data_IF_259469377485
#
_entry.id   IF_259469377485
#
_cell.length_a   1.000
_cell.length_b   1.000
_cell.length_c   1.000
_cell.angle_alpha   90.00
_cell.angle_beta   90.00
_cell.angle_gamma   90.00
#
_symmetry.space_group_name_H-M   'P 1'
#
loop_
_entity.id
_entity.type
_entity.pdbx_description
1 polymer ?
#
# COMPACT_ATOMS: atom_id res chain seq x y z
N UNK A 1 3.10 -20.12 7.16
CA UNK A 1 4.22 -20.09 7.90
C UNK A 1 5.52 -20.31 7.75
N UNK A 2 6.75 -19.98 8.78
CA UNK A 2 8.22 -19.67 8.14
C UNK A 2 9.18 -20.81 8.83
N UNK A 3 9.61 -21.95 8.15
CA UNK A 3 10.31 -22.83 8.56
C UNK A 3 11.50 -22.76 9.30
N UNK A 4 11.87 -22.30 10.50
CA UNK A 4 12.68 -22.01 11.18
C UNK A 4 13.68 -23.05 11.57
N UNK A 5 15.35 -23.02 11.11
CA UNK A 5 16.23 -23.84 12.01
C UNK A 5 17.19 -22.74 12.88
N UNK A 6 17.14 -23.06 14.48
CA UNK A 6 18.04 -22.01 15.05
C UNK A 6 17.33 -20.81 14.55
N UNK A 7 18.78 -19.90 14.39
CA UNK A 7 18.61 -18.61 13.72
C UNK A 7 18.83 -18.20 12.35
N UNK A 8 18.22 -19.66 11.92
CA UNK A 8 17.86 -19.27 9.93
C UNK A 8 16.60 -19.55 9.38
N UNK A 9 16.26 -18.45 8.58
CA UNK A 9 14.83 -19.01 8.10
C UNK A 9 15.52 -20.41 7.34
N UNK A 10 14.90 -21.34 6.31
CA UNK A 10 14.94 -22.42 5.73
C UNK A 10 13.74 -22.91 4.58
N UNK A 11 12.74 -22.40 4.91
CA UNK A 11 11.88 -22.08 3.73
C UNK A 11 10.44 -21.59 4.42
N UNK A 12 9.66 -21.81 4.04
CA UNK A 12 8.00 -21.84 3.96
C UNK A 12 6.75 -22.82 3.87
N UNK A 13 6.10 -22.79 4.90
CA UNK A 13 4.58 -23.78 4.80
C UNK A 13 3.60 -22.75 4.03
N UNK A 14 3.15 -23.38 2.95
CA UNK A 14 1.81 -22.95 2.36
C UNK A 14 0.75 -23.67 2.07
N UNK A 15 0.22 -23.01 2.16
CA UNK A 15 -1.47 -23.47 1.89
C UNK A 15 -1.96 -23.78 0.66
N UNK A 16 -2.06 -24.64 -0.30
CA UNK A 16 -2.14 -24.68 -1.49
C UNK A 16 -4.13 -24.91 -1.36
N UNK A 17 -4.44 -23.85 -1.85
CA UNK A 17 -5.90 -23.98 -1.93
C UNK A 17 -6.78 -25.13 -3.27
N UNK A 18 -6.03 -24.84 -4.24
CA UNK A 18 -6.47 -26.05 -5.27
C UNK A 18 -6.28 -27.97 -4.65
N UNK A 19 -5.02 -27.94 -3.92
CA UNK A 19 -5.10 -29.30 -3.79
C UNK A 19 -5.77 -29.47 -1.77
N UNK A 20 -5.99 -28.69 -1.63
CA UNK A 20 -6.03 -28.18 0.12
C UNK A 20 -5.31 -28.87 0.86
N UNK A 21 -4.25 -28.91 0.32
CA UNK A 21 -3.33 -29.48 1.40
C UNK A 21 -1.96 -28.20 1.95
N UNK A 22 -1.20 -28.37 2.87
CA UNK A 22 0.34 -27.85 3.10
C UNK A 22 1.41 -28.42 2.24
N UNK A 23 1.76 -27.10 1.81
CA UNK A 23 3.30 -27.57 0.87
C UNK A 23 4.67 -27.14 1.77
N UNK A 24 5.31 -27.85 1.44
CA UNK A 24 7.05 -27.00 2.24
C UNK A 24 7.38 -26.85 1.60
N UNK A 25 8.22 -25.38 1.35
CA UNK A 25 9.00 -24.76 0.60
C UNK A 25 10.01 -24.94 1.55
N UNK A 26 11.79 -25.39 0.45
CA UNK A 26 12.65 -24.89 1.46
C UNK A 26 13.96 -23.89 0.04
N UNK A 27 14.46 -23.29 0.58
CA UNK A 27 15.48 -22.66 0.21
C UNK A 27 16.20 -22.27 0.87
N UNK A 28 17.48 -21.48 0.43
CA UNK A 28 18.43 -20.69 1.46
C UNK A 28 18.40 -19.27 1.55
N UNK A 29 17.36 -18.89 0.81
CA UNK A 29 17.05 -17.05 1.23
C UNK A 29 15.44 -17.31 0.88
N UNK A 30 14.37 -16.52 2.07
CA UNK A 30 13.59 -16.23 1.79
C UNK A 30 13.20 -14.91 1.94
N UNK A 31 12.14 -14.54 0.74
CA UNK A 31 12.10 -12.93 0.48
C UNK A 31 10.97 -12.87 0.78
N UNK A 32 10.58 -11.74 2.03
CA UNK A 32 9.58 -11.70 2.20
C UNK A 32 9.01 -9.84 1.75
N UNK A 33 7.89 -10.24 0.28
CA UNK A 33 7.22 -9.06 -0.60
C UNK A 33 6.16 -9.00 -0.12
N UNK A 34 5.84 -8.95 0.89
CA UNK A 34 4.49 -9.41 1.75
C UNK A 34 3.93 -7.65 2.10
N UNK A 35 4.47 -7.08 0.77
CA UNK A 35 3.44 -5.41 1.10
C UNK A 35 3.30 -5.45 2.37
N UNK A 36 2.03 -4.71 3.06
CA UNK A 36 1.78 -4.07 3.78
C UNK A 36 1.29 -5.24 4.88
N UNK A 37 1.33 -6.30 4.40
CA UNK A 37 1.75 -7.52 5.30
C UNK A 37 2.56 -8.23 5.55
N UNK A 38 3.59 -7.43 5.04
CA UNK A 38 5.00 -7.78 5.26
C UNK A 38 5.82 -7.86 6.95
N UNK A 39 4.78 -7.21 7.89
CA UNK A 39 5.24 -6.89 9.07
C UNK A 39 4.57 -7.98 9.79
N UNK A 40 3.40 -8.49 9.29
CA UNK A 40 2.30 -9.71 9.90
C UNK A 40 3.36 -11.13 9.62
N UNK A 41 4.24 -11.04 8.33
CA UNK A 41 4.78 -12.31 8.01
C UNK A 41 6.58 -11.86 8.95
N UNK A 42 6.99 -11.03 8.96
CA UNK A 42 8.24 -11.18 9.80
C UNK A 42 8.17 -10.97 11.35
N UNK A 43 7.16 -10.71 11.98
CA UNK A 43 6.55 -11.20 12.91
C UNK A 43 6.57 -12.42 13.38
N UNK A 44 6.28 -13.37 12.13
CA UNK A 44 6.15 -14.70 12.37
C UNK A 44 8.05 -15.71 12.92
N UNK A 45 8.87 -14.45 11.94
CA UNK A 45 10.31 -15.06 12.78
C UNK A 45 10.84 -14.27 13.95
N UNK A 46 10.04 -13.33 14.72
CA UNK A 46 9.98 -12.43 15.82
C UNK A 46 10.53 -11.48 15.96
N UNK A 47 10.55 -11.06 14.36
CA UNK A 47 11.17 -9.61 13.84
C UNK A 47 10.12 -8.64 13.87
N UNK A 48 10.40 -7.52 14.00
CA UNK A 48 9.84 -6.51 13.92
C UNK A 48 10.16 -5.67 12.68
N UNK A 49 9.03 -4.98 12.15
CA UNK A 49 9.33 -4.07 11.22
C UNK A 49 8.31 -3.07 11.16
N UNK A 50 8.98 -2.01 11.03
CA UNK A 50 7.81 -0.91 11.63
C UNK A 50 7.70 -0.39 10.30
N UNK A 51 6.16 -0.68 10.15
CA UNK A 51 5.83 0.03 8.99
C UNK A 51 4.55 1.01 9.16
N UNK A 52 4.46 2.08 8.32
CA UNK A 52 3.12 3.00 8.40
C UNK A 52 1.81 3.01 7.65
N UNK A 53 1.24 2.13 7.79
CA UNK A 53 -0.35 1.87 6.75
C UNK A 53 -0.71 3.16 6.27
N UNK A 54 -0.61 3.62 5.42
CA UNK A 54 -1.37 4.80 4.66
C UNK A 54 -2.16 4.65 4.01
N UNK A 55 -3.44 4.67 4.00
CA UNK A 55 -4.55 4.64 3.29
C UNK A 55 -4.51 5.75 2.21
N UNK A 56 -4.99 5.41 1.01
CA UNK A 56 -5.35 6.25 -0.12
C UNK A 56 -6.77 6.38 -0.94
N UNK A 57 -7.43 6.98 -0.83
CA UNK A 57 -8.99 7.08 -1.36
C UNK A 57 -8.83 7.59 -3.14
N UNK A 58 -9.46 6.57 -4.03
CA UNK A 58 -9.76 7.11 -5.54
C UNK A 58 -11.18 6.98 -5.96
N UNK A 59 -11.34 8.12 -6.96
CA UNK A 59 -12.78 8.14 -7.42
C UNK A 59 -12.47 7.99 -9.22
N UNK A 60 -13.75 7.14 -9.71
CA UNK A 60 -13.87 6.73 -10.57
C UNK A 60 -14.69 7.29 -11.17
N UNK A 61 -14.76 7.91 -12.22
CA UNK A 61 -15.75 8.80 -12.73
C UNK A 61 -16.15 8.03 -14.46
N UNK A 62 -17.36 8.39 -14.81
CA UNK A 62 -18.20 7.43 -15.73
C UNK A 62 -17.50 8.04 -17.38
N UNK A 63 -16.76 9.11 -17.21
CA UNK A 63 -16.36 9.96 -18.49
C UNK A 63 -15.00 10.50 -17.95
N UNK A 64 -13.90 10.27 -19.37
CA UNK A 64 -13.03 11.15 -19.70
C UNK A 64 -12.64 12.23 -19.44
N UNK A 65 -12.89 13.14 -18.92
CA UNK A 65 -13.00 14.41 -18.80
C UNK A 65 -11.68 15.00 -19.27
N UNK A 66 -10.53 14.34 -19.24
CA UNK A 66 -8.76 14.48 -19.48
C UNK A 66 -8.40 13.77 -20.50
N UNK A 67 -7.22 13.94 -21.33
CA UNK A 67 -6.59 13.37 -22.15
C UNK A 67 -5.15 13.05 -21.93
N UNK A 68 -4.62 13.60 -20.92
CA UNK A 68 -3.45 13.54 -20.62
C UNK A 68 -3.76 14.00 -18.53
N UNK A 69 -2.53 12.99 -17.64
CA UNK A 69 -2.72 12.92 -16.76
C UNK A 69 -2.32 14.67 -16.06
N UNK A 70 -3.01 15.10 -15.18
CA UNK A 70 -2.67 16.47 -14.59
C UNK A 70 -2.51 16.54 -13.35
N UNK A 71 -1.40 17.15 -13.05
CA UNK A 71 -0.68 17.29 -11.77
C UNK A 71 -1.02 18.54 -11.46
N UNK A 72 -1.02 19.14 -9.95
CA UNK A 72 -1.03 20.73 -9.38
C UNK A 72 0.09 20.89 -8.76
N UNK A 73 1.49 20.42 -9.28
CA UNK A 73 2.53 21.16 -9.16
C UNK A 73 3.18 21.74 -8.05
N UNK A 74 2.33 21.55 -6.83
CA UNK A 74 2.58 21.70 -5.37
C UNK A 74 3.34 20.70 -4.31
N UNK A 75 3.34 20.81 -3.12
CA UNK A 75 3.89 19.94 -2.02
C UNK A 75 2.45 19.02 -2.27
N UNK A 76 2.86 17.71 -2.06
CA UNK A 76 1.77 16.87 -1.91
C UNK A 76 0.63 17.26 -1.16
N UNK A 77 -0.33 16.99 -1.75
CA UNK A 77 -1.65 16.79 -0.75
C UNK A 77 -2.49 16.60 -1.24
N UNK A 78 -4.24 16.37 -0.56
CA UNK A 78 -5.20 15.19 -1.49
C UNK A 78 -5.37 16.03 -2.86
N UNK A 79 -5.88 14.75 -3.84
CA UNK A 79 -6.38 15.00 -4.60
C UNK A 79 -5.85 15.39 -5.95
N UNK A 80 -4.24 15.73 -6.21
CA UNK A 80 -3.15 16.51 -6.87
C UNK A 80 -3.37 15.37 -8.10
N UNK A 81 -3.55 14.67 -8.55
CA UNK A 81 -3.77 13.88 -9.70
C UNK A 81 -5.05 13.42 -10.06
N UNK A 82 -5.00 13.48 -11.69
CA UNK A 82 -6.44 13.59 -12.39
C UNK A 82 -5.94 12.39 -13.68
N UNK A 83 -5.97 11.48 -13.55
CA UNK A 83 -5.35 9.99 -14.73
C UNK A 83 -6.95 9.92 -15.35
N UNK A 84 -6.20 9.93 -16.95
CA UNK A 84 -6.97 9.27 -17.90
C UNK A 84 -7.44 8.28 -18.18
N UNK A 85 -8.78 6.77 -18.50
CA UNK A 85 -8.46 5.57 -18.64
C UNK A 85 -8.88 5.71 -20.21
N UNK A 86 -9.06 4.58 -20.56
CA UNK A 86 -9.33 4.66 -21.91
C UNK A 86 -11.17 5.67 -22.02
N UNK A 87 -12.45 5.13 -21.03
CA UNK A 87 -13.36 5.95 -21.24
C UNK A 87 -13.78 6.44 -19.91
N UNK A 88 -12.73 6.62 -18.87
CA UNK A 88 -13.46 7.06 -17.15
C UNK A 88 -11.79 8.18 -17.07
N UNK A 89 -12.26 9.21 -15.81
CA UNK A 89 -11.24 9.54 -15.28
C UNK A 89 -11.48 9.07 -13.91
N UNK A 90 -9.70 9.36 -13.16
CA UNK A 90 -9.60 9.29 -11.89
C UNK A 90 -8.94 10.26 -11.16
N UNK A 91 -9.53 10.54 -9.93
CA UNK A 91 -9.09 11.78 -8.60
C UNK A 91 -7.97 10.78 -7.58
N UNK A 92 -7.20 11.07 -7.19
CA UNK A 92 -6.63 10.59 -6.04
C UNK A 92 -5.50 11.18 -5.61
N UNK A 93 -4.93 11.32 -4.72
CA UNK A 93 -5.20 10.05 -3.62
C UNK A 93 -5.35 10.65 -2.32
N UNK A 94 -6.72 10.31 -1.69
CA UNK A 94 -6.52 10.73 0.03
C UNK A 94 -5.01 10.33 0.46
N UNK A 95 -4.40 10.81 1.86
CA UNK A 95 -3.59 9.90 2.78
C UNK A 95 -3.92 9.83 4.20
N UNK A 96 -4.47 9.21 4.49
CA UNK A 96 -4.66 8.82 6.31
C UNK A 96 -4.08 7.58 6.94
N UNK A 97 -3.78 7.53 8.51
CA UNK A 97 -3.03 6.64 8.60
C UNK A 97 -4.36 5.57 9.03
N UNK A 98 -3.93 4.26 8.84
CA UNK A 98 -5.48 3.33 9.35
C UNK A 98 -4.28 2.05 10.16
N UNK A 99 -5.04 1.69 11.30
CA UNK A 99 -4.43 0.45 12.34
C UNK A 99 -4.20 -0.77 11.59
N UNK A 100 -3.49 -1.45 11.36
CA UNK A 100 -3.24 -2.69 10.84
C UNK A 100 -4.74 -3.89 11.05
N UNK A 101 -5.00 -3.95 11.87
CA UNK A 101 -6.52 -4.43 11.76
C UNK A 101 -7.71 -3.84 10.78
N UNK A 102 -7.67 -3.05 10.27
CA UNK A 102 -7.90 -2.42 9.30
C UNK A 102 -8.13 -2.69 7.92
N UNK A 103 -6.44 -3.04 7.38
CA UNK A 103 -6.11 -2.88 6.09
C UNK A 103 -6.70 -3.68 5.16
N UNK A 104 -7.40 -4.89 5.62
CA UNK A 104 -8.41 -5.88 4.68
C UNK A 104 -9.47 -5.06 4.61
N UNK A 105 -9.71 -3.99 5.54
CA UNK A 105 -11.78 -3.86 5.27
C UNK A 105 -11.53 -2.05 5.04
N UNK A 106 -10.90 -1.87 4.15
CA UNK A 106 -11.13 -0.44 3.92
C UNK A 106 -12.86 0.43 3.37
N UNK A 107 -12.97 1.13 4.47
CA UNK A 107 -14.06 1.54 4.33
C UNK A 107 -13.56 3.13 3.84
N UNK A 108 -14.03 3.61 2.61
CA UNK A 108 -13.80 5.08 2.31
C UNK A 108 -15.00 5.59 2.71
N UNK A 109 -15.00 6.72 3.26
CA UNK A 109 -15.71 7.66 3.88
C UNK A 109 -16.66 8.79 3.23
N UNK A 110 -17.71 9.66 3.76
CA UNK A 110 -18.37 10.26 2.73
C UNK A 110 -17.38 11.83 2.41
N UNK A 111 -16.65 12.31 3.85
CA UNK A 111 -15.78 12.88 3.94
C UNK A 111 -14.26 12.85 2.65
N UNK A 112 -14.13 11.59 2.53
CA UNK A 112 -12.88 11.17 1.66
C UNK A 112 -13.42 11.42 0.21
N UNK A 113 -14.60 10.73 -0.03
CA UNK A 113 -15.45 11.71 -1.10
C UNK A 113 -15.70 12.57 -1.46
N UNK A 114 -15.98 13.63 -0.65
CA UNK A 114 -16.35 15.35 -0.77
C UNK A 114 -14.97 16.04 -0.99
N UNK A 115 -13.84 15.65 -0.06
CA UNK A 115 -12.84 16.00 -0.34
C UNK A 115 -11.96 15.61 -1.64
N UNK A 116 -12.20 14.59 -2.11
CA UNK A 116 -11.51 14.12 -3.58
C UNK A 116 -12.56 15.21 -4.69
N UNK A 117 -13.53 15.34 -4.75
CA UNK A 117 -14.73 16.19 -5.41
C UNK A 117 -14.43 17.41 -5.59
N UNK A 118 -14.20 18.05 -4.05
CA UNK A 118 -14.28 19.74 -3.93
C UNK A 118 -12.89 19.61 -4.69
N UNK A 119 -11.31 18.56 -4.18
CA UNK A 119 -10.30 18.97 -4.86
C UNK A 119 -9.81 18.93 -6.07
N UNK A 120 -10.68 17.95 -6.89
CA UNK A 120 -10.43 17.67 -7.81
C UNK A 120 -11.65 18.37 -9.13
N UNK A 121 -12.49 19.20 -8.68
CA UNK A 121 -13.07 20.23 -9.31
C UNK A 121 -12.15 21.53 -9.97
N UNK A 122 -10.97 21.51 -8.76
CA UNK A 122 -10.04 22.36 -8.98
C UNK A 122 -9.15 21.98 -9.96
N UNK A 123 -9.12 21.20 -10.12
CA UNK A 123 -8.65 20.53 -11.41
C UNK A 123 -9.32 20.07 -12.71
N UNK A 124 -10.14 20.00 -12.81
CA UNK A 124 -11.13 20.01 -14.35
C UNK A 124 -12.61 20.39 -13.43
N UNK A 125 -13.31 21.32 -13.59
CA UNK A 125 -14.86 21.82 -13.30
C UNK A 125 -15.85 20.85 -13.19
N UNK A 126 -15.53 20.03 -14.72
CA UNK A 126 -16.52 18.98 -15.21
C UNK A 126 -16.50 18.03 -14.03
N UNK A 127 -15.54 17.48 -13.07
CA UNK A 127 -15.73 16.64 -12.16
C UNK A 127 -17.04 16.78 -11.23
N UNK A 128 -17.55 17.95 -11.36
CA UNK A 128 -18.46 18.31 -10.47
C UNK A 128 -19.67 17.62 -11.13
N UNK A 129 -20.34 17.76 -12.60
CA UNK A 129 -21.18 16.92 -13.24
C UNK A 129 -21.11 15.51 -13.71
N UNK A 130 -20.06 15.01 -13.40
CA UNK A 130 -19.71 13.90 -13.77
C UNK A 130 -19.91 12.78 -12.88
N UNK A 131 -21.16 11.96 -13.23
CA UNK A 131 -21.07 10.40 -12.35
C UNK A 131 -19.88 9.79 -11.92
N UNK A 132 -19.79 9.92 -10.49
CA UNK A 132 -18.73 8.72 -10.03
C UNK A 132 -19.69 7.30 -10.24
N UNK A 133 -18.74 6.31 -10.76
CA UNK A 133 -18.73 4.70 -10.71
C UNK A 133 -18.43 4.02 -9.60
N UNK A 134 -16.92 4.49 -9.04
CA UNK A 134 -16.63 3.68 -8.16
C UNK A 134 -15.51 4.73 -7.47
N UNK A 135 -15.68 4.25 -5.92
CA UNK A 135 -14.23 4.90 -4.88
C UNK A 135 -13.73 3.38 -4.72
N UNK A 136 -12.60 3.61 -4.89
CA UNK A 136 -11.66 2.21 -4.11
C UNK A 136 -10.73 2.44 -2.91
N UNK A 137 -10.17 2.10 -1.83
CA UNK A 137 -8.62 2.37 -1.44
C UNK A 137 -8.12 1.48 -1.67
N UNK A 138 -6.50 1.72 -1.23
CA UNK A 138 -5.49 0.76 -0.82
C UNK A 138 -4.59 1.04 0.11
N UNK A 139 -3.78 0.28 0.94
CA UNK A 139 -2.95 0.86 1.52
C UNK A 139 -1.21 0.87 1.23
N UNK A 140 -0.96 1.79 0.77
CA UNK A 140 1.11 1.69 1.07
C UNK A 140 1.88 1.67 2.20
N UNK A 141 2.46 0.45 1.59
CA UNK A 141 3.83 -0.28 2.97
C UNK A 141 4.59 0.85 3.08
N UNK A 142 4.33 2.24 3.63
CA UNK A 142 5.72 3.29 3.87
C UNK A 142 6.11 2.55 5.06
N UNK A 143 7.50 2.77 5.29
CA UNK A 143 8.39 2.20 6.25
C UNK A 143 8.59 3.65 7.30
N UNK A 144 8.15 3.21 8.23
CA UNK A 144 8.18 4.64 9.24
C UNK A 144 9.44 5.46 9.21
N UNK A 145 9.21 6.77 9.45
CA UNK A 145 10.24 7.70 9.77
C UNK A 145 9.95 8.41 11.16
N UNK A 146 10.74 8.65 12.15
CA UNK A 146 10.44 8.64 13.48
C UNK A 146 9.31 10.28 13.61
N UNK A 147 8.83 11.45 12.21
CA UNK A 147 8.96 12.89 12.03
C UNK A 147 7.47 12.82 11.39
N UNK A 148 6.97 11.87 10.73
CA UNK A 148 5.55 12.24 9.32
C UNK A 148 4.33 11.47 10.00
N UNK A 149 3.42 12.64 10.70
CA UNK A 149 2.51 11.64 11.46
C UNK A 149 1.62 10.79 10.04
N UNK A 150 1.39 11.72 8.74
CA UNK A 150 0.74 11.31 7.51
C UNK A 150 1.06 10.36 6.12
N UNK A 151 2.28 10.34 6.60
CA UNK A 151 2.98 9.51 5.86
C UNK A 151 3.56 10.40 4.57
N UNK A 152 3.20 11.22 4.35
CA UNK A 152 3.22 12.05 3.05
C UNK A 152 4.97 12.30 3.13
N UNK A 153 5.82 12.44 3.48
CA UNK A 153 6.84 13.20 3.29
C UNK A 153 8.20 11.90 3.80
N UNK A 154 7.29 10.65 4.45
CA UNK A 154 8.28 9.31 4.64
C UNK A 154 8.29 9.13 3.04
N UNK A 155 9.63 8.84 2.99
CA UNK A 155 10.55 8.06 1.46
C UNK A 155 9.70 6.87 1.23
N UNK A 156 9.48 7.33 -0.02
CA UNK A 156 8.43 5.96 -0.96
C UNK A 156 9.21 5.40 -1.94
N UNK A 157 11.02 5.32 -1.58
CA UNK A 157 11.86 4.70 -1.86
C UNK A 157 11.69 2.78 -1.19
N UNK A 158 11.77 2.25 -2.16
CA UNK A 158 12.25 0.58 -2.30
C UNK A 158 13.35 0.46 -0.96
N UNK A 159 12.67 -0.21 0.54
CA UNK A 159 13.80 -0.70 1.17
C UNK A 159 13.95 -1.92 1.41
N UNK A 160 14.90 -2.46 1.72
CA UNK A 160 16.05 -3.66 1.31
C UNK A 160 16.23 -3.85 2.98
N UNK A 161 15.47 -4.94 3.55
CA UNK A 161 15.87 -5.33 5.11
C UNK A 161 16.86 -6.81 5.60
N UNK A 162 18.17 -6.65 5.42
CA UNK A 162 18.51 -8.00 5.41
C UNK A 162 18.54 -8.00 6.47
N UNK A 163 17.78 -9.32 7.59
CA UNK A 163 17.62 -9.67 8.84
C UNK A 163 18.97 -10.65 9.19
N UNK A 164 19.65 -10.78 8.48
CA UNK A 164 21.12 -11.48 8.87
C UNK A 164 21.62 -10.79 9.91
N UNK A 165 21.85 -9.25 8.92
CA UNK A 165 22.61 -8.27 9.66
C UNK A 165 21.72 -7.33 10.90
N UNK A 166 20.35 -7.12 10.46
CA UNK A 166 19.91 -6.74 11.50
C UNK A 166 19.66 -6.76 12.31
N UNK A 167 18.83 -7.93 12.22
CA UNK A 167 18.18 -8.95 13.87
C UNK A 167 18.79 -10.30 13.75
N UNK A 168 19.69 -10.64 13.55
CA UNK A 168 20.76 -12.11 13.63
C UNK A 168 19.73 -13.23 12.96
N UNK A 169 18.95 -12.90 12.14
CA UNK A 169 17.87 -13.68 11.68
C UNK A 169 18.65 -13.99 9.97
N UNK A 170 19.36 -15.62 9.82
CA UNK A 170 19.61 -15.44 8.50
C UNK A 170 18.58 -16.09 7.55
N UNK A 171 19.24 -16.06 6.09
CA UNK A 171 18.01 -16.51 5.47
C UNK A 171 16.88 -15.72 4.90
N UNK A 172 16.63 -14.56 5.93
CA UNK A 172 15.48 -13.53 5.95
C UNK A 172 15.71 -12.59 5.47
N UNK A 173 14.78 -12.17 3.99
CA UNK A 173 14.99 -10.40 3.56
C UNK A 173 13.62 -9.98 3.27
N UNK A 174 13.32 -8.68 4.07
CA UNK A 174 12.14 -7.94 3.48
C UNK A 174 12.15 -7.06 2.64
N UNK A 175 11.74 -7.14 1.44
CA UNK A 175 11.72 -5.72 0.65
C UNK A 175 10.28 -5.12 1.21
N UNK A 176 10.60 -3.74 1.15
CA UNK A 176 9.19 -2.94 1.36
C UNK A 176 9.17 -1.72 0.71
N UNK A 177 7.96 -0.61 1.13
CA UNK A 177 8.38 1.00 0.47
C UNK A 177 7.40 0.27 -1.55
N UNK A 178 7.67 2.15 -1.95
CA UNK A 178 7.49 2.30 -3.15
C UNK A 178 6.20 2.94 -3.21
#
# INVERSE_FOLDING_TARGET
ELIREQDRIVGVVAYDYHTRSEKRFYAQVVINAGGIWGHGIAAKAGITVNMLPAKGALLIFGHRVNKMVLNRCRKPADADILVPGDTISLIGTTSSKVPYDQIDNMIITPEEVDLLLREGEKLSPQLAYTRILRAYAGVRPLVASDNDPTGRTVSRGIVLLDHAQRDGMEGFVTITGG
#
